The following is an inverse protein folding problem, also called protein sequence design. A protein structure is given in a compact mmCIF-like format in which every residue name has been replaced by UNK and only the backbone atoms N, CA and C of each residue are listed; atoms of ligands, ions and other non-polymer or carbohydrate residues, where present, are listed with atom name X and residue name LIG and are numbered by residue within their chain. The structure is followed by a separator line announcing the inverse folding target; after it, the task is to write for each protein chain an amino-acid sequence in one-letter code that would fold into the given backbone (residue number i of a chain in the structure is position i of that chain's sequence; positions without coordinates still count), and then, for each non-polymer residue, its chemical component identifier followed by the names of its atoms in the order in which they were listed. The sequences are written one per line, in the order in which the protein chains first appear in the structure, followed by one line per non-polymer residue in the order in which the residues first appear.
data_IF_557356460071
#
_entry.id   IF_557356460071
#
_cell.length_a   1.000
_cell.length_b   1.000
_cell.length_c   1.000
_cell.angle_alpha   90.00
_cell.angle_beta   90.00
_cell.angle_gamma   90.00
#
_symmetry.space_group_name_H-M   'P 1'
#
loop_
_entity.id
_entity.type
_entity.pdbx_description
1 polymer ?
#
# COMPACT_ATOMS: atom_id res chain seq x y z
N UNK A 1 -13.85 74.02 -33.44
CA UNK A 1 -13.81 74.61 -32.62
C UNK A 1 -15.74 74.17 -32.69
N UNK A 2 -16.27 73.72 -31.53
CA UNK A 2 -17.20 73.13 -31.14
C UNK A 2 -17.68 73.11 -29.78
N UNK A 3 -18.74 73.90 -29.57
CA UNK A 3 -19.09 73.74 -27.80
C UNK A 3 -19.67 72.34 -27.41
N UNK A 4 -20.29 72.16 -25.84
CA UNK A 4 -20.97 71.71 -25.84
C UNK A 4 -21.03 70.85 -24.72
N UNK A 5 -21.42 70.53 -23.81
CA UNK A 5 -21.95 70.89 -22.42
C UNK A 5 -21.90 70.19 -21.29
N UNK A 6 -21.47 70.41 -20.16
CA UNK A 6 -21.63 69.97 -18.43
C UNK A 6 -22.69 69.85 -18.32
N UNK A 7 -22.78 68.55 -18.23
CA UNK A 7 -24.18 68.14 -16.62
C UNK A 7 -23.97 66.76 -15.82
N UNK A 8 -23.75 66.78 -14.98
CA UNK A 8 -23.57 65.75 -13.72
C UNK A 8 -24.87 64.54 -13.68
N UNK A 9 -24.51 63.80 -13.92
CA UNK A 9 -25.44 62.95 -12.57
C UNK A 9 -24.55 61.59 -12.11
N UNK A 10 -25.08 61.00 -10.73
CA UNK A 10 -23.80 60.57 -9.57
C UNK A 10 -24.59 59.10 -10.12
N UNK A 11 -23.43 58.09 -9.36
CA UNK A 11 -23.31 56.51 -9.02
C UNK A 11 -24.24 55.66 -9.57
N UNK A 12 -23.62 54.94 -9.99
CA UNK A 12 -24.38 53.41 -9.40
C UNK A 12 -23.45 52.55 -9.47
N UNK A 13 -22.36 52.38 -8.90
CA UNK A 13 -21.23 50.97 -8.93
C UNK A 13 -22.33 49.67 -8.58
N UNK A 14 -22.72 48.84 -9.47
CA UNK A 14 -23.75 47.55 -9.21
C UNK A 14 -22.23 46.71 -8.54
N UNK A 15 -22.05 46.44 -7.19
CA UNK A 15 -21.51 45.76 -6.38
C UNK A 15 -22.20 44.10 -6.78
N UNK A 16 -21.75 43.86 -7.88
CA UNK A 16 -22.28 42.35 -7.73
C UNK A 16 -21.70 41.30 -6.59
N UNK A 17 -22.40 41.76 -5.25
CA UNK A 17 -21.61 40.57 -4.61
C UNK A 17 -22.59 39.12 -5.17
N UNK A 18 -21.67 38.25 -5.76
CA UNK A 18 -21.92 37.09 -5.66
C UNK A 18 -21.82 36.68 -4.02
N UNK A 19 -23.03 36.29 -3.31
CA UNK A 19 -23.32 35.54 -2.16
C UNK A 19 -23.20 34.29 -2.53
N UNK A 20 -21.59 34.14 -2.58
CA UNK A 20 -21.69 31.97 -2.55
C UNK A 20 -22.51 31.73 -1.45
N UNK A 21 -23.69 31.21 -1.10
CA UNK A 21 -24.22 31.25 0.17
C UNK A 21 -23.71 29.51 0.30
N UNK A 22 -22.25 29.40 -0.06
CA UNK A 22 -22.24 27.63 0.52
C UNK A 22 -22.86 27.21 1.90
N UNK A 23 -23.70 26.76 1.23
CA UNK A 23 -25.04 25.83 1.90
C UNK A 23 -23.83 24.39 2.19
N UNK A 24 -23.45 24.78 3.50
CA UNK A 24 -22.62 23.50 3.64
C UNK A 24 -23.45 22.39 4.32
N UNK A 25 -24.48 21.85 3.89
CA UNK A 25 -24.98 20.52 4.15
C UNK A 25 -23.43 19.74 4.52
N UNK A 26 -23.02 19.70 5.26
CA UNK A 26 -21.95 18.62 5.82
C UNK A 26 -23.16 17.72 5.63
N UNK A 27 -23.23 16.63 5.08
CA UNK A 27 -24.04 15.29 4.87
C UNK A 27 -22.93 14.63 6.13
N UNK A 28 -24.47 13.75 6.63
CA UNK A 28 -24.46 12.79 7.51
C UNK A 28 -23.04 11.86 6.74
N UNK A 29 -22.72 11.65 6.00
CA UNK A 29 -22.36 10.51 5.27
C UNK A 29 -20.93 10.24 6.11
N UNK A 30 -21.16 8.54 6.36
CA UNK A 30 -20.53 7.87 6.78
C UNK A 30 -18.82 7.65 6.39
N UNK A 31 -17.83 8.21 6.72
CA UNK A 31 -16.65 8.43 5.71
C UNK A 31 -16.44 7.26 5.28
N UNK A 32 -16.25 6.07 6.49
CA UNK A 32 -16.14 4.50 5.68
C UNK A 32 -16.83 4.48 4.96
N UNK A 33 -18.13 4.97 4.16
CA UNK A 33 -18.42 4.74 2.87
C UNK A 33 -18.70 5.53 1.77
N UNK A 34 -17.23 6.96 1.95
CA UNK A 34 -17.47 8.10 1.59
C UNK A 34 -15.81 7.25 1.23
N UNK A 35 -15.56 7.77 -0.63
CA UNK A 35 -14.61 7.94 -1.41
C UNK A 35 -13.96 9.20 -1.62
N UNK A 36 -12.72 9.34 -1.84
CA UNK A 36 -11.66 10.39 -1.78
C UNK A 36 -11.54 10.07 -3.83
N UNK A 37 -12.08 10.71 -3.92
CA UNK A 37 -12.25 11.38 -5.82
C UNK A 37 -10.68 11.44 -6.52
N UNK A 38 -10.12 10.20 -6.42
CA UNK A 38 -8.62 10.63 -7.15
C UNK A 38 -8.22 9.50 -8.37
N UNK A 39 -7.65 9.46 -9.29
CA UNK A 39 -7.41 8.59 -10.53
C UNK A 39 -6.96 7.47 -9.97
N UNK A 40 -7.19 6.29 -9.87
CA UNK A 40 -6.75 5.24 -9.59
C UNK A 40 -5.25 4.88 -9.83
N UNK A 41 -4.30 4.61 -9.40
CA UNK A 41 -2.91 4.42 -9.76
C UNK A 41 -2.03 2.96 -9.27
N UNK A 42 -2.78 2.27 -8.40
CA UNK A 42 -2.10 1.12 -7.73
C UNK A 42 -2.66 -0.10 -8.94
N UNK A 43 -1.38 -0.49 -9.59
CA UNK A 43 -1.47 -1.76 -10.74
C UNK A 43 -1.63 -2.76 -9.72
N UNK A 44 -0.97 -3.26 -8.87
CA UNK A 44 -1.06 -4.26 -8.02
C UNK A 44 -0.97 -4.14 -6.53
N UNK A 45 -1.08 -4.73 -5.39
CA UNK A 45 -1.11 -5.04 -4.37
C UNK A 45 -0.56 -6.53 -3.93
N UNK A 46 0.63 -6.86 -3.47
CA UNK A 46 1.34 -8.19 -3.36
C UNK A 46 1.64 -7.92 -2.07
N UNK A 47 0.31 -9.25 -1.32
CA UNK A 47 0.71 -9.89 0.31
C UNK A 47 1.42 -10.98 0.10
N UNK A 48 2.65 -10.58 1.20
CA UNK A 48 3.37 -11.90 1.06
C UNK A 48 3.89 -12.30 3.03
N UNK A 49 3.87 -13.20 2.89
CA UNK A 49 3.64 -13.88 4.19
C UNK A 49 4.29 -15.37 4.44
N UNK A 50 4.46 -16.44 5.40
CA UNK A 50 4.99 -17.55 5.55
C UNK A 50 3.61 -18.03 5.02
N UNK A 51 3.62 -19.74 4.85
CA UNK A 51 2.36 -20.49 4.67
C UNK A 51 1.43 -20.31 5.74
N UNK A 52 2.17 -20.39 7.00
CA UNK A 52 1.78 -20.44 8.64
C UNK A 52 0.82 -19.44 8.80
N UNK A 53 2.06 -18.03 8.78
CA UNK A 53 1.44 -17.11 8.99
C UNK A 53 0.07 -16.54 8.46
N UNK A 54 -0.18 -16.86 7.16
CA UNK A 54 -1.10 -16.66 6.33
C UNK A 54 -2.32 -17.41 6.43
N UNK A 55 -2.09 -18.49 6.72
CA UNK A 55 -3.30 -19.56 7.47
C UNK A 55 -3.88 -19.07 8.52
N UNK A 56 -3.43 -18.60 9.78
CA UNK A 56 -3.47 -17.94 10.83
C UNK A 56 -4.69 -16.64 10.42
N UNK A 57 -3.64 -15.69 9.39
CA UNK A 57 -4.17 -14.39 9.06
C UNK A 57 -5.84 -14.18 8.68
N UNK A 58 -5.99 -15.81 7.57
CA UNK A 58 -7.06 -16.19 7.05
C UNK A 58 -8.27 -16.73 8.07
N UNK A 59 -7.26 -17.10 9.34
CA UNK A 59 -8.68 -18.44 9.98
C UNK A 59 -8.90 -16.86 10.87
N UNK A 60 -8.27 -15.67 11.20
CA UNK A 60 -8.85 -14.60 12.50
C UNK A 60 -9.62 -13.91 11.13
N UNK A 61 -9.31 -13.75 10.03
CA UNK A 61 -10.01 -12.64 9.40
C UNK A 61 -12.07 -12.84 9.59
N UNK A 62 -12.09 -14.40 8.89
CA UNK A 62 -13.15 -15.23 9.24
C UNK A 62 -13.63 -15.09 9.95
N UNK A 63 -13.36 -15.22 11.42
CA UNK A 63 -13.38 -14.69 12.49
C UNK A 63 -13.74 -13.99 13.11
N UNK A 64 -13.24 -12.39 12.91
CA UNK A 64 -13.44 -11.39 12.75
C UNK A 64 -14.84 -11.03 12.16
N UNK A 65 -14.89 -11.19 11.27
CA UNK A 65 -16.05 -11.07 9.74
C UNK A 65 -17.29 -12.09 10.70
N UNK A 66 -17.21 -13.12 11.11
CA UNK A 66 -18.45 -13.48 11.52
C UNK A 66 -18.98 -12.96 12.62
N UNK A 67 -17.74 -12.83 14.01
CA UNK A 67 -18.30 -11.64 14.78
C UNK A 67 -19.06 -10.72 14.21
N UNK A 68 -18.29 -9.60 12.87
CA UNK A 68 -19.47 -8.79 12.59
C UNK A 68 -20.48 -8.94 12.00
N UNK A 69 -20.96 -10.09 11.31
CA UNK A 69 -21.93 -10.62 10.77
C UNK A 69 -23.03 -10.90 11.93
N UNK A 70 -22.66 -11.30 13.23
CA UNK A 70 -23.61 -12.47 14.09
C UNK A 70 -23.78 -10.85 15.30
N UNK A 71 -23.18 -9.43 14.70
CA UNK A 71 -23.33 -7.94 15.88
C UNK A 71 -22.99 -8.46 17.09
N UNK A 72 -21.57 -9.26 17.55
CA UNK A 72 -20.94 -9.25 18.78
C UNK A 72 -19.80 -8.33 18.62
N UNK A 73 -19.51 -7.78 17.19
CA UNK A 73 -18.47 -6.93 17.46
C UNK A 73 -18.83 -6.30 15.96
N UNK A 74 -18.85 -4.70 15.94
CA UNK A 74 -18.83 -3.75 14.81
C UNK A 74 -17.85 -3.59 14.63
N UNK A 75 -17.22 -3.83 13.67
CA UNK A 75 -15.86 -3.49 13.00
C UNK A 75 -16.36 -2.10 11.87
N UNK A 76 -15.40 -1.39 11.41
CA UNK A 76 -15.75 -0.17 10.10
C UNK A 76 -16.03 -0.99 8.59
N UNK A 77 -15.10 -1.83 8.53
CA UNK A 77 -14.47 -2.67 7.55
C UNK A 77 -14.56 -4.37 7.86
N UNK A 78 -14.89 -5.26 6.80
CA UNK A 78 -14.63 -6.45 6.70
C UNK A 78 -13.20 -6.75 6.47
N UNK A 79 -12.64 -7.97 7.29
CA UNK A 79 -11.06 -8.24 6.48
C UNK A 79 -10.94 -8.51 5.74
N UNK A 80 -10.20 -8.37 5.08
CA UNK A 80 -10.12 -8.70 3.18
C UNK A 80 -9.17 -10.03 3.12
N UNK A 81 -8.40 -10.28 4.47
CA UNK A 81 -7.78 -11.57 4.09
C UNK A 81 -8.14 -12.56 4.35
N UNK A 82 -9.42 -12.90 4.30
CA UNK A 82 -10.46 -13.92 4.11
C UNK A 82 -10.81 -14.31 2.39
N UNK A 83 -10.70 -13.55 1.92
CA UNK A 83 -10.80 -13.19 0.14
C UNK A 83 -9.52 -13.25 -0.48
N UNK A 84 -8.00 -12.86 0.63
CA UNK A 84 -7.14 -12.87 -0.49
C UNK A 84 -7.12 -14.70 -0.99
N UNK A 85 -6.99 -14.40 -2.53
CA UNK A 85 -6.29 -16.02 -3.16
C UNK A 85 -5.05 -16.15 -2.84
N UNK A 86 -4.44 -17.23 -2.57
CA UNK A 86 -3.15 -18.08 -2.31
C UNK A 86 -2.65 -17.87 -3.68
N UNK A 87 -1.60 -17.83 -4.48
CA UNK A 87 -1.63 -17.65 -5.64
C UNK A 87 -0.08 -18.29 -6.11
N UNK A 88 1.12 -17.93 -5.13
CA UNK A 88 2.34 -19.14 -5.35
C UNK A 88 2.74 -19.34 -4.12
N UNK A 89 3.25 -20.60 -4.08
CA UNK A 89 4.43 -21.27 -2.95
C UNK A 89 5.75 -20.76 -3.44
N UNK A 90 6.40 -20.66 -3.00
CA UNK A 90 8.04 -20.64 -2.89
C UNK A 90 8.95 -21.14 -1.91
N UNK A 91 9.11 -22.40 -1.76
CA UNK A 91 9.80 -23.02 -0.50
C UNK A 91 11.11 -23.02 -1.04
N UNK A 92 12.27 -22.70 0.24
CA UNK A 92 13.49 -22.75 1.14
C UNK A 92 13.68 -23.98 1.62
N UNK A 93 15.10 -24.78 1.00
CA UNK A 93 16.04 -25.33 1.78
C UNK A 93 16.08 -24.61 3.38
N UNK A 94 15.43 -25.68 4.55
CA UNK A 94 15.63 -25.35 6.02
C UNK A 94 15.31 -23.89 6.48
N UNK A 95 13.71 -23.80 5.10
CA UNK A 95 13.15 -21.91 5.65
C UNK A 95 11.78 -22.03 5.97
N UNK A 96 10.91 -21.40 6.67
CA UNK A 96 9.58 -21.39 5.90
C UNK A 96 9.11 -21.28 4.48
N UNK A 97 8.32 -21.91 4.17
CA UNK A 97 7.76 -21.68 2.82
C UNK A 97 6.67 -20.25 2.65
N UNK A 98 7.38 -19.39 2.35
CA UNK A 98 6.40 -18.17 1.37
C UNK A 98 5.62 -18.42 0.39
N UNK A 99 4.51 -17.47 0.86
CA UNK A 99 2.95 -17.39 -0.01
C UNK A 99 2.88 -16.35 -0.58
N UNK A 100 2.34 -15.80 -1.39
CA UNK A 100 2.14 -14.35 -2.13
C UNK A 100 0.32 -14.66 -2.22
N UNK A 101 0.29 -13.40 -2.21
CA UNK A 101 -1.78 -13.21 -3.15
C UNK A 101 -1.27 -11.67 -3.68
N UNK A 102 -1.76 -11.93 -4.59
CA UNK A 102 -1.44 -10.94 -5.78
C UNK A 102 -3.12 -10.77 -5.96
N UNK A 103 -3.45 -8.91 -5.83
CA UNK A 103 -4.90 -8.34 -6.40
C UNK A 103 -3.91 -7.59 -7.08
N UNK A 104 -4.30 -7.24 -8.76
CA UNK A 104 -3.85 -6.72 -9.74
C UNK A 104 -5.74 -5.71 -10.28
N UNK A 105 -5.02 -4.51 -10.69
CA UNK A 105 -6.27 -3.99 -10.92
C UNK A 105 -6.11 -2.92 -12.11
N UNK A 106 -7.39 -2.89 -13.25
CA UNK A 106 -6.92 -1.87 -14.17
C UNK A 106 -7.21 -0.12 -13.67
N UNK A 107 -7.02 0.29 -14.88
CA UNK A 107 -6.69 2.00 -14.49
C UNK A 107 -8.24 2.71 -14.03
N UNK A 108 -9.47 1.88 -14.36
CA UNK A 108 -10.06 2.10 -13.40
C UNK A 108 -10.26 1.93 -11.61
N UNK A 109 -9.25 0.96 -11.38
CA UNK A 109 -9.42 0.23 -10.13
C UNK A 109 -9.98 -1.24 -9.90
N UNK A 110 -10.76 -1.49 -10.85
CA UNK A 110 -11.38 -2.95 -11.11
C UNK A 110 -10.42 -3.95 -10.97
N UNK A 111 -10.68 -5.38 -10.24
CA UNK A 111 -9.98 -5.96 -9.81
C UNK A 111 -10.09 -7.10 -11.32
N UNK A 112 -8.79 -7.39 -11.71
CA UNK A 112 -8.30 -7.95 -12.71
C UNK A 112 -8.59 -9.68 -12.18
N UNK A 113 -9.31 -10.41 -12.15
CA UNK A 113 -9.33 -12.07 -11.66
C UNK A 113 -9.99 -13.29 -12.40
N UNK A 114 -9.73 -13.74 -12.14
CA UNK A 114 -10.43 -15.33 -12.11
C UNK A 114 -11.25 -15.87 -11.25
N UNK A 115 -10.42 -15.12 -10.73
CA UNK A 115 -11.33 -15.70 -8.97
C UNK A 115 -13.04 -15.78 -8.92
N UNK A 116 -14.05 -16.29 -8.76
CA UNK A 116 -15.63 -15.90 -8.90
C UNK A 116 -15.69 -15.13 -7.78
N UNK A 117 -15.05 -15.36 -6.36
CA UNK A 117 -15.33 -14.54 -4.95
C UNK A 117 -14.94 -13.33 -5.24
N UNK A 118 -14.00 -12.76 -6.20
CA UNK A 118 -13.51 -11.57 -6.12
C UNK A 118 -13.71 -10.93 -7.76
N UNK A 119 -14.52 -11.12 -8.27
CA UNK A 119 -15.09 -11.11 -9.55
C UNK A 119 -16.19 -9.66 -9.53
N UNK A 120 -16.03 -8.25 -10.04
CA UNK A 120 -17.32 -7.35 -9.81
C UNK A 120 -16.39 -6.56 -8.65
N UNK A 121 -15.26 -6.79 -7.96
CA UNK A 121 -15.06 -5.54 -6.97
C UNK A 121 -13.93 -4.68 -7.48
N UNK A 122 -13.80 -3.84 -7.23
CA UNK A 122 -13.37 -2.46 -7.08
C UNK A 122 -12.33 -1.93 -6.03
N UNK A 123 -11.08 -1.51 -5.79
CA UNK A 123 -10.38 -0.69 -5.10
C UNK A 123 -11.14 0.58 -5.35
N UNK A 124 -10.78 1.58 -3.64
CA UNK A 124 -11.10 2.50 -3.48
C UNK A 124 -10.23 3.05 -2.31
N UNK A 125 -10.34 4.37 -2.53
CA UNK A 125 -9.50 4.97 -1.43
C UNK A 125 -10.65 5.71 -0.55
N UNK A 126 -11.21 5.50 0.86
CA UNK A 126 -11.71 6.00 1.54
C UNK A 126 -11.25 7.40 2.56
N UNK A 127 -12.23 8.07 2.99
CA UNK A 127 -11.92 9.36 3.43
C UNK A 127 -11.04 8.99 4.91
N UNK A 128 -11.46 7.75 5.41
CA UNK A 128 -11.07 7.04 6.28
C UNK A 128 -8.95 6.82 6.37
N UNK A 129 -8.73 7.01 4.90
CA UNK A 129 -7.19 6.68 4.71
C UNK A 129 -6.40 5.48 4.27
N UNK A 130 -8.08 4.43 4.16
CA UNK A 130 -8.06 3.10 3.62
C UNK A 130 -8.14 2.88 2.58
N UNK A 131 -6.85 1.96 1.91
CA UNK A 131 -7.20 0.94 0.27
C UNK A 131 -8.30 0.18 1.11
N UNK A 132 -9.45 0.15 0.26
CA UNK A 132 -10.47 -0.79 0.26
C UNK A 132 -11.06 -1.60 -1.11
N UNK A 133 -11.78 -2.90 -0.48
CA UNK A 133 -12.26 -3.48 -1.69
C UNK A 133 -14.14 -3.19 -1.47
N UNK A 134 -14.46 -3.07 -2.48
CA UNK A 134 -15.98 -2.75 -2.46
C UNK A 134 -16.81 -3.29 -3.68
N UNK A 135 -17.87 -3.57 -3.86
CA UNK A 135 -18.92 -3.78 -4.58
C UNK A 135 -19.99 -3.14 -5.36
N UNK A 136 -18.85 -1.88 -6.71
CA UNK A 136 -19.67 -0.75 -6.62
C UNK A 136 -21.78 -0.95 -6.95
N UNK A 137 -21.94 -2.34 -7.46
CA UNK A 137 -23.40 -2.25 -8.05
C UNK A 137 -23.96 -3.24 -7.12
N UNK A 138 -23.44 -2.85 -5.77
CA UNK A 138 -24.42 -3.42 -4.25
C UNK A 138 -24.19 -2.50 -3.33
N UNK A 139 -25.42 -2.13 -3.36
CA UNK A 139 -25.80 -0.76 -2.09
C UNK A 139 -25.18 -1.47 -0.94
N UNK A 140 -25.21 -1.00 -0.18
CA UNK A 140 -24.75 -0.60 1.48
C UNK A 140 -23.88 -2.27 1.88
N UNK A 141 -23.54 -2.95 1.31
CA UNK A 141 -22.17 -3.47 1.50
C UNK A 141 -21.12 -3.13 2.13
N UNK A 142 -20.84 -3.20 3.55
CA UNK A 142 -19.17 -3.14 4.21
C UNK A 142 -18.42 -3.18 3.46
N UNK A 143 -17.94 -2.62 2.68
CA UNK A 143 -16.30 -2.68 2.08
C UNK A 143 -15.65 -3.35 3.18
N UNK A 144 -14.57 -4.56 2.01
CA UNK A 144 -13.40 -5.39 3.17
C UNK A 144 -11.81 -4.46 3.07
N UNK A 145 -11.49 -3.86 4.35
CA UNK A 145 -10.13 -3.43 4.28
C UNK A 145 -8.79 -4.22 3.77
N UNK A 146 -7.83 -3.57 2.72
CA UNK A 146 -7.07 -4.40 2.29
C UNK A 146 -5.75 -3.29 3.33
N UNK A 147 -5.89 -2.34 2.95
CA UNK A 147 -4.22 -2.13 3.53
C UNK A 147 -4.99 -0.22 4.18
N UNK A 148 -3.71 0.32 5.03
CA UNK A 148 -3.70 1.71 5.22
C UNK A 148 -2.97 2.34 4.13
N UNK A 149 -3.48 3.70 3.77
CA UNK A 149 -2.76 4.60 3.06
C UNK A 149 -2.62 5.63 3.75
N UNK A 150 -0.52 5.23 3.59
CA UNK A 150 0.28 6.55 4.36
C UNK A 150 0.38 7.28 3.29
N UNK A 151 -0.21 8.37 3.39
CA UNK A 151 0.55 9.48 2.32
C UNK A 151 1.70 10.06 2.24
N UNK A 152 2.55 9.68 2.92
CA UNK A 152 4.25 9.98 2.73
C UNK A 152 4.26 11.15 3.47
N UNK A 153 5.61 11.77 3.39
CA UNK A 153 6.30 13.00 3.22
C UNK A 153 6.41 14.07 1.93
N UNK A 154 5.57 15.16 2.26
CA UNK A 154 5.98 15.88 0.22
C UNK A 154 7.31 16.50 -0.02
N UNK A 155 7.40 15.87 -0.95
CA UNK A 155 8.97 15.91 -1.34
C UNK A 155 10.18 14.74 -1.04
N UNK A 156 9.25 13.83 -0.08
CA UNK A 156 10.74 13.05 0.09
C UNK A 156 10.22 11.95 -0.42
N UNK A 157 11.02 11.29 -1.60
CA UNK A 157 10.44 9.98 -2.88
C UNK A 157 11.27 8.61 -1.26
N UNK A 158 11.86 8.75 -0.18
CA UNK A 158 12.06 8.10 0.40
C UNK A 158 11.03 7.11 1.56
N UNK A 159 9.79 8.82 1.40
CA UNK A 159 8.88 8.22 2.09
C UNK A 159 7.41 8.53 1.40
N UNK A 160 7.52 8.01 0.40
CA UNK A 160 6.11 8.22 -1.01
C UNK A 160 5.02 7.96 -0.34
N UNK A 161 3.82 8.61 -1.11
CA UNK A 161 2.80 7.38 0.11
C UNK A 161 2.75 6.07 -0.38
N UNK A 162 2.08 5.44 0.47
CA UNK A 162 2.38 3.82 0.54
C UNK A 162 1.50 2.96 1.14
N UNK A 163 0.81 1.95 0.69
CA UNK A 163 -0.22 0.76 1.00
C UNK A 163 0.76 0.09 2.69
N UNK A 164 0.22 0.38 3.14
CA UNK A 164 0.85 0.02 4.68
C UNK A 164 -0.14 -1.39 5.36
N UNK A 165 0.30 -2.42 6.11
CA UNK A 165 -0.18 -3.31 7.22
C UNK A 165 -0.21 -2.44 8.39
N UNK A 166 -0.83 -2.69 8.95
CA UNK A 166 -1.03 -2.79 10.92
C UNK A 166 0.40 -2.92 11.33
N UNK A 167 1.05 -3.62 11.00
CA UNK A 167 2.26 -4.11 11.11
C UNK A 167 3.37 -3.17 11.32
N UNK A 168 3.05 -2.51 10.08
CA UNK A 168 4.18 -1.40 9.44
C UNK A 168 3.82 -0.15 10.67
N UNK A 169 2.88 -0.24 11.11
CA UNK A 169 3.06 0.90 12.30
C UNK A 169 3.44 0.52 13.66
N UNK A 170 3.74 -0.52 14.11
CA UNK A 170 4.11 -0.91 15.10
C UNK A 170 6.14 -1.19 14.79
N UNK A 171 6.02 -1.82 13.62
CA UNK A 171 7.26 -1.69 12.77
C UNK A 171 8.19 -0.55 13.16
N UNK A 172 7.52 1.17 12.61
CA UNK A 172 8.45 2.29 13.03
C UNK A 172 8.28 2.65 14.20
N UNK A 173 7.48 2.19 15.14
CA UNK A 173 7.49 3.05 16.59
C UNK A 173 9.27 2.77 16.63
N UNK A 174 9.26 3.38 18.17
CA UNK A 174 10.39 3.63 18.57
C UNK A 174 11.53 2.34 19.34
N UNK A 175 10.51 1.55 19.83
CA UNK A 175 10.65 0.40 21.10
C UNK A 175 10.75 -1.37 20.13
N UNK A 176 10.43 -0.72 18.70
CA UNK A 176 11.08 -2.20 17.69
C UNK A 176 12.26 -2.68 17.65
N UNK A 177 12.32 -3.47 17.89
CA UNK A 177 13.79 -4.68 18.07
C UNK A 177 13.48 -5.25 17.15
N UNK A 178 14.75 -5.36 16.16
CA UNK A 178 15.47 -5.87 14.81
C UNK A 178 15.31 -7.89 15.38
N UNK A 179 14.31 -8.31 14.99
CA UNK A 179 14.09 -9.90 14.94
C UNK A 179 13.51 -10.55 16.14
N UNK A 180 12.77 -9.15 17.01
CA UNK A 180 11.97 -9.85 17.88
C UNK A 180 10.30 -9.84 17.14
N UNK A 181 9.96 -9.78 15.78
CA UNK A 181 8.55 -9.56 14.98
C UNK A 181 9.07 -10.05 13.22
N UNK A 182 7.83 -10.05 13.35
CA UNK A 182 7.88 -11.07 11.73
C UNK A 182 8.33 -10.37 10.66
N UNK A 183 9.14 -9.75 10.97
CA UNK A 183 10.42 -9.13 9.82
C UNK A 183 10.52 -7.73 9.79
N UNK A 184 11.77 -6.99 9.54
CA UNK A 184 12.31 -5.43 9.76
C UNK A 184 11.87 -5.15 7.96
N UNK A 185 11.27 -5.49 7.30
CA UNK A 185 10.95 -4.89 5.82
C UNK A 185 9.24 -4.31 5.76
N UNK A 186 8.90 -3.53 5.83
CA UNK A 186 7.57 -2.71 5.75
C UNK A 186 7.83 -1.91 4.21
N UNK A 187 6.59 -1.05 4.30
CA UNK A 187 6.09 -0.04 3.45
C UNK A 187 6.82 1.12 3.13
N UNK A 188 7.54 1.46 4.07
CA UNK A 188 8.47 2.44 3.92
C UNK A 188 10.04 2.17 3.20
N UNK A 189 10.81 0.62 3.27
CA UNK A 189 11.10 0.39 2.91
C UNK A 189 10.86 0.15 1.24
N UNK A 190 9.58 -0.46 1.02
CA UNK A 190 9.35 -0.30 -0.34
C UNK A 190 9.66 0.38 -0.97
N UNK A 191 7.97 1.54 -0.41
CA UNK A 191 8.26 2.70 -1.00
C UNK A 191 9.51 3.64 -1.63
N UNK A 192 10.75 3.52 -0.71
CA UNK A 192 12.17 3.94 -1.00
C UNK A 192 12.54 3.27 -2.16
N UNK A 193 12.96 2.03 -2.54
CA UNK A 193 13.31 0.94 -3.18
C UNK A 193 12.25 1.13 -4.67
N UNK A 194 11.04 1.38 -4.86
CA UNK A 194 10.12 1.38 -5.71
C UNK A 194 10.40 2.88 -6.27
N UNK A 195 10.71 4.02 -5.30
CA UNK A 195 10.40 5.16 -6.39
C UNK A 195 12.67 5.35 -6.63
N UNK A 196 13.46 4.58 -6.44
CA UNK A 196 14.77 5.08 -6.77
C UNK A 196 14.69 3.90 -7.81
N UNK A 197 15.24 4.98 -9.08
CA UNK A 197 15.09 4.04 -10.46
C UNK A 197 16.71 3.31 -10.50
N UNK A 198 17.77 4.01 -9.72
CA UNK A 198 18.79 3.51 -9.35
C UNK A 198 19.20 2.20 -9.02
N UNK A 199 17.80 1.66 -8.47
CA UNK A 199 17.61 0.43 -7.79
C UNK A 199 17.11 -0.55 -8.73
N UNK A 200 17.25 -1.78 -9.17
CA UNK A 200 16.51 -2.22 -10.26
C UNK A 200 15.70 -3.55 -9.87
N UNK A 201 15.60 -3.44 -8.66
CA UNK A 201 14.89 -4.48 -7.52
C UNK A 201 14.74 -3.79 -6.59
N UNK A 202 13.26 -5.05 -5.99
CA UNK A 202 13.28 -4.63 -4.42
C UNK A 202 13.64 -5.96 -3.50
N UNK A 203 14.62 -5.61 -2.81
CA UNK A 203 15.19 -6.53 -1.49
C UNK A 203 14.18 -6.40 -0.84
N UNK A 204 13.22 -7.16 -0.43
CA UNK A 204 12.64 -7.59 1.23
C UNK A 204 13.19 -8.16 2.27
N UNK A 205 14.31 -8.77 2.02
CA UNK A 205 15.19 -9.52 3.11
C UNK A 205 15.01 -9.05 4.32
N UNK A 206 14.68 -9.69 5.39
CA UNK A 206 15.03 -9.10 6.89
C UNK A 206 16.59 -9.76 7.05
N UNK A 207 17.88 -8.55 7.23
CA UNK A 207 18.68 -9.17 7.43
C UNK A 207 19.33 -9.23 9.24
N UNK A 208 19.16 -10.46 9.65
CA UNK A 208 19.68 -10.25 11.24
C UNK A 208 20.64 -11.41 11.61
N UNK A 209 21.74 -11.41 13.00
CA UNK A 209 22.44 -12.35 13.78
C UNK A 209 22.02 -13.46 12.94
N UNK A 210 20.73 -13.92 13.01
CA UNK A 210 20.07 -15.34 13.59
C UNK A 210 20.17 -15.90 12.04
N UNK A 211 19.96 -15.41 11.10
CA UNK A 211 19.70 -15.66 10.02
C UNK A 211 18.55 -14.41 9.20
N UNK A 212 18.64 -14.79 8.15
CA UNK A 212 18.05 -13.85 7.08
C UNK A 212 16.55 -14.78 6.87
N UNK A 213 15.42 -13.40 6.51
CA UNK A 213 14.07 -14.07 6.38
C UNK A 213 13.44 -12.92 5.56
N UNK A 214 12.21 -13.87 5.03
CA UNK A 214 11.58 -12.75 4.24
C UNK A 214 10.07 -12.75 5.33
N UNK A 215 9.67 -11.79 5.83
CA UNK A 215 8.71 -11.44 7.28
C UNK A 215 7.58 -10.96 6.56
N UNK A 216 6.13 -10.64 7.29
CA UNK A 216 5.00 -10.24 6.52
C UNK A 216 5.15 -8.97 5.87
N UNK A 217 4.56 -8.45 4.74
CA UNK A 217 4.24 -6.97 4.48
C UNK A 217 3.32 -7.19 3.21
N UNK A 218 3.26 -5.82 2.76
CA UNK A 218 2.31 -6.29 1.51
C UNK A 218 3.56 -4.80 0.66
N UNK A 219 3.39 -5.30 -0.56
CA UNK A 219 4.40 -4.59 -1.79
C UNK A 219 2.85 -4.32 -2.66
N UNK A 220 4.00 -2.96 -3.59
CA UNK A 220 2.57 -2.42 -4.34
C UNK A 220 3.65 -1.88 -5.89
N UNK A 221 2.94 -1.78 -6.37
CA UNK A 221 3.33 -0.41 -7.86
C UNK A 221 2.57 0.14 -8.77
N UNK A 222 2.60 1.51 -9.15
CA UNK A 222 1.77 2.15 -10.29
C UNK A 222 2.27 1.74 -11.50
N UNK A 223 0.89 2.09 -12.17
CA UNK A 223 0.42 1.70 -13.40
C UNK A 223 1.77 2.55 -14.03
N UNK A 224 2.73 3.66 -13.96
CA UNK A 224 3.81 4.12 -14.21
C UNK A 224 4.80 3.80 -14.26
N UNK A 225 5.29 3.25 -12.79
CA UNK A 225 6.35 2.67 -12.10
C UNK A 225 6.65 1.20 -13.27
N UNK A 226 8.02 1.22 -13.57
CA UNK A 226 9.18 -0.05 -14.22
C UNK A 226 8.44 -0.98 -13.67
N UNK A 227 8.35 -2.32 -14.15
CA UNK A 227 8.39 -3.57 -13.29
C UNK A 227 9.71 -3.68 -12.60
N UNK A 228 9.96 -3.78 -11.68
CA UNK A 228 10.65 -4.39 -10.46
C UNK A 228 10.84 -5.66 -9.83
N UNK A 229 12.02 -6.30 -10.02
CA UNK A 229 11.54 -7.70 -9.44
C UNK A 229 12.09 -7.56 -8.23
N UNK A 230 11.08 -8.33 -7.54
CA UNK A 230 11.53 -8.39 -5.82
C UNK A 230 11.85 -9.88 -5.13
N UNK A 231 12.72 -9.55 -4.99
CA UNK A 231 13.85 -10.85 -4.62
C UNK A 231 13.74 -10.53 -2.92
N UNK A 232 14.35 -11.91 -2.47
CA UNK A 232 14.66 -12.03 -0.69
C UNK A 232 15.48 -13.12 -0.94
N UNK A 233 16.49 -12.97 0.71
CA UNK A 233 16.69 -13.98 1.48
C UNK A 233 15.89 -14.69 2.08
N UNK A 234 15.83 -15.99 1.93
CA UNK A 234 14.94 -16.54 2.95
C UNK A 234 16.13 -17.61 3.67
N UNK A 235 16.29 -17.91 4.62
CA UNK A 235 16.94 -18.85 5.59
C UNK A 235 18.40 -18.26 4.73
N UNK A 236 19.26 -19.26 3.88
CA UNK A 236 20.34 -19.31 2.27
C UNK A 236 20.24 -19.05 1.12
N UNK A 237 18.82 -19.13 1.21
CA UNK A 237 17.95 -19.44 -0.01
C UNK A 237 17.77 -18.03 -0.98
N UNK A 238 18.36 -17.07 -2.27
CA UNK A 238 17.76 -16.33 -2.50
C UNK A 238 16.39 -17.14 -3.80
N UNK A 239 15.48 -15.70 -3.35
CA UNK A 239 14.24 -15.98 -4.08
C UNK A 239 14.20 -14.90 -4.98
N UNK A 240 13.05 -14.94 -5.87
CA UNK A 240 12.74 -14.32 -6.70
C UNK A 240 10.78 -14.22 -6.34
N UNK A 241 9.97 -13.40 -6.12
CA UNK A 241 8.78 -13.26 -5.31
C UNK A 241 7.93 -12.93 -6.61
N UNK A 242 7.96 -12.18 -7.29
CA UNK A 242 7.09 -11.52 -8.21
C UNK A 242 7.91 -10.23 -9.34
N UNK A 243 7.64 -10.48 -10.15
CA UNK A 243 8.18 -9.47 -11.41
C UNK A 243 9.56 -10.11 -12.07
N UNK A 244 9.33 -11.06 -11.73
CA UNK A 244 11.57 -12.14 -11.97
C UNK A 244 11.56 -11.48 -13.60
N UNK A 245 12.44 -11.16 -13.79
CA UNK A 245 13.30 -10.66 -14.87
C UNK A 245 13.13 -11.85 -15.99
N UNK A 246 12.84 -10.93 -17.72
CA UNK A 246 13.18 -11.41 -18.64
C UNK A 246 11.67 -12.79 -18.55
N UNK A 247 10.64 -12.51 -18.02
CA UNK A 247 9.62 -13.14 -17.52
C UNK A 247 9.56 -14.74 -17.11
N UNK A 248 10.63 -14.40 -16.30
CA UNK A 248 10.76 -15.67 -14.96
C UNK A 248 9.55 -16.24 -14.35
N UNK A 249 9.74 -17.29 -14.22
CA UNK A 249 8.56 -17.33 -13.01
C UNK A 249 8.85 -17.28 -11.47
N UNK A 250 8.47 -16.96 -10.10
CA UNK A 250 8.90 -17.19 -9.02
C UNK A 250 9.42 -18.25 -8.84
N UNK A 251 10.83 -18.23 -7.62
CA UNK A 251 11.25 -19.04 -7.52
C UNK A 251 12.68 -18.61 -6.82
N UNK A 252 13.32 -20.19 -7.09
CA UNK A 252 14.38 -19.99 -5.95
C UNK A 252 15.81 -19.06 -7.01
N UNK A 253 16.40 -18.87 -6.65
CA UNK A 253 17.66 -18.10 -7.51
C UNK A 253 18.48 -18.87 -6.62
N UNK A 254 19.29 -19.92 -7.64
CA UNK A 254 20.49 -20.37 -7.36
C UNK A 254 21.86 -20.00 -6.62
N UNK A 255 21.81 -18.85 -7.48
CA UNK A 255 23.18 -18.10 -7.48
C UNK A 255 23.09 -16.46 -8.26
N UNK A 256 22.85 -16.03 -7.03
CA UNK A 256 22.60 -14.37 -6.96
C UNK A 256 23.69 -13.63 -8.13
N UNK A 257 25.05 -14.18 -7.59
CA UNK A 257 25.76 -13.62 -8.42
C UNK A 257 25.67 -13.93 -9.69
N UNK A 258 25.68 -14.96 -10.56
CA UNK A 258 24.93 -15.29 -12.03
C UNK A 258 23.82 -14.82 -12.15
N UNK A 259 22.60 -14.56 -11.14
CA UNK A 259 21.73 -14.25 -11.79
C UNK A 259 21.79 -12.55 -11.94
N UNK A 260 22.31 -11.96 -10.89
CA UNK A 260 23.01 -10.73 -11.23
C UNK A 260 23.83 -10.48 -12.35
N UNK A 261 24.71 -10.89 -12.87
CA UNK A 261 25.56 -10.61 -14.19
C UNK A 261 24.50 -10.97 -15.24
N UNK A 262 23.56 -12.15 -15.17
CA UNK A 262 22.93 -12.57 -16.29
C UNK A 262 21.92 -11.36 -16.62
N UNK A 263 21.11 -10.31 -15.68
CA UNK A 263 20.18 -9.26 -15.55
C UNK A 263 20.37 -7.76 -15.27
N UNK A 264 21.89 -7.83 -15.54
CA UNK A 264 22.94 -6.81 -15.22
C UNK A 264 22.46 -5.47 -14.29
N UNK A 265 22.04 -6.36 -12.90
CA UNK A 265 21.89 -6.04 -11.66
C UNK A 265 22.88 -6.21 -10.73
N UNK A 266 23.15 -5.46 -9.95
CA UNK A 266 24.41 -5.09 -8.34
C UNK A 266 24.05 -6.17 -7.62
N UNK A 267 24.76 -6.54 -6.59
CA UNK A 267 24.55 -7.50 -5.77
C UNK A 267 23.59 -7.18 -4.85
N UNK A 268 22.35 -7.74 -3.99
CA UNK A 268 21.90 -7.35 -3.17
C UNK A 268 22.42 -7.27 -1.75
N UNK A 269 22.62 -5.60 -1.24
CA UNK A 269 23.57 -5.12 -0.19
C UNK A 269 22.69 -5.12 1.42
N UNK A 270 22.93 -5.93 2.69
CA UNK A 270 22.25 -5.68 3.27
C UNK A 270 22.17 -4.03 3.77
N UNK A 271 20.96 -3.12 4.13
CA UNK A 271 21.30 -1.31 4.88
C UNK A 271 22.04 -1.74 6.06
N UNK A 272 22.24 -0.72 6.35
CA UNK A 272 23.29 -0.48 8.09
C UNK A 272 22.75 -0.92 9.13
N UNK A 273 21.46 -0.41 8.77
CA UNK A 273 19.83 -1.19 10.35
C UNK A 273 18.66 -1.16 9.61
N UNK A 274 18.22 -2.02 9.98
CA UNK A 274 16.39 -2.39 9.94
C UNK A 274 15.63 -2.31 10.94
N UNK A 275 14.73 -1.61 10.94
CA UNK A 275 13.79 -0.64 9.83
C UNK A 275 14.70 0.61 9.45
N UNK A 276 14.56 0.16 8.35
CA UNK A 276 15.58 1.69 7.37
C UNK A 276 14.90 2.96 7.81
N UNK A 277 13.90 3.02 8.00
CA UNK A 277 12.76 4.44 7.84
C UNK A 277 11.87 4.23 9.70
N UNK A 278 12.52 4.30 11.25
CA UNK A 278 11.93 4.64 11.84
C UNK A 278 11.28 6.01 12.30
N UNK A 279 10.42 6.02 12.85
CA UNK A 279 9.80 7.07 13.62
C UNK A 279 10.88 8.69 14.40
N UNK A 280 11.47 7.34 15.15
CA UNK A 280 12.70 8.45 15.99
C UNK A 280 13.15 9.37 15.43
N UNK A 281 13.51 8.94 13.88
CA UNK A 281 14.67 10.00 12.56
C UNK A 281 13.75 10.89 11.88
N UNK A 282 12.19 10.86 12.37
CA UNK A 282 11.44 11.76 11.35
C UNK A 282 10.69 12.04 12.39
N UNK A 283 10.95 12.47 13.32
CA UNK A 283 9.82 12.77 13.76
C UNK A 283 8.76 14.30 13.95
N UNK A 284 9.44 15.45 14.10
CA UNK A 284 9.24 16.85 13.26
C UNK A 284 8.46 16.85 11.89
N UNK A 285 8.78 16.00 11.31
CA UNK A 285 8.32 15.87 10.03
C UNK A 285 7.27 15.13 10.18
N UNK A 286 6.71 14.24 10.78
CA UNK A 286 5.58 13.12 11.27
C UNK A 286 4.45 14.32 11.71
N UNK A 287 5.51 15.25 12.80
CA UNK A 287 4.09 16.19 13.63
C UNK A 287 3.39 17.34 12.93
N UNK A 288 4.28 17.67 12.06
CA UNK A 288 3.91 19.01 11.15
C UNK A 288 2.43 18.46 10.44
N UNK A 289 2.71 17.29 9.86
CA UNK A 289 1.51 16.77 8.87
C UNK A 289 0.30 16.31 9.80
N UNK A 290 0.27 16.41 11.08
CA UNK A 290 -1.19 15.96 11.67
C UNK A 290 -1.10 17.66 12.50
N UNK A 291 -0.61 18.56 12.03
CA UNK A 291 -1.15 20.08 12.79
C UNK A 291 -1.83 20.71 11.46
N UNK A 292 -1.86 20.70 10.54
CA UNK A 292 -2.72 20.99 8.99
C UNK A 292 -4.28 20.36 9.07
#
# INVERSE_FOLDING_TARGET
MTKDLFLCTAISAVLVQAIFTNSASASDEDPSLTWIDVRWSIRYLLFVDTVAGKAESIRLAKRNNLLDATKKKQFIYLNSQELLPTTNLVAAPNAETITTALLRFDEAGRLITNDRRLRGFAGKLSELGHVVLVRPNVNHTKPYDLVYWAQGIPGNSSFGPSPCIFLDKIRYEDDWKTGDYPGDFGCREWTAQLFNDERPYIDVTTYTKRGNFIGEFVGWSRFKDAPKPIIGMNGKTWLCLHECPAGEQPGIINDIQAWGRKHNYPLPVPPLYQPEYPNKNYKDDIQELNHD
#
